data_IF_369326518073
#
_entry.id   IF_369326518073
#
_cell.length_a   1.000
_cell.length_b   1.000
_cell.length_c   1.000
_cell.angle_alpha   90.00
_cell.angle_beta   90.00
_cell.angle_gamma   90.00
#
_symmetry.space_group_name_H-M   'P 1'
#
loop_
_entity.id
_entity.type
_entity.pdbx_description
1 polymer ?
#
# COMPACT_ATOMS: atom_id res chain seq x y z
N UNK A 1 24.53 -4.74 -18.03
CA UNK A 1 24.04 -4.80 -17.26
C UNK A 1 22.70 -3.91 -17.40
N UNK A 2 21.81 -4.04 -17.84
CA UNK A 2 20.93 -3.09 -17.74
C UNK A 2 19.86 -3.45 -16.66
N UNK A 3 20.16 -2.15 -15.70
CA UNK A 3 19.92 -2.21 -13.99
C UNK A 3 17.96 -1.98 -14.45
N UNK A 4 17.28 -3.27 -14.37
CA UNK A 4 15.99 -2.77 -14.33
C UNK A 4 15.37 -1.52 -13.92
N UNK A 5 15.12 -0.48 -14.26
CA UNK A 5 14.49 0.25 -13.50
C UNK A 5 13.45 0.32 -12.14
N UNK A 6 13.28 0.66 -11.10
CA UNK A 6 12.62 0.33 -9.93
C UNK A 6 11.41 0.20 -10.20
N UNK A 7 10.84 -0.38 -9.18
CA UNK A 7 9.18 -0.28 -9.61
C UNK A 7 9.00 0.61 -8.49
N UNK A 8 7.39 1.45 -9.11
CA UNK A 8 7.47 2.51 -8.24
C UNK A 8 5.72 2.08 -7.83
N UNK A 9 5.45 2.13 -6.75
CA UNK A 9 4.59 1.71 -6.05
C UNK A 9 3.66 3.06 -4.65
N UNK A 10 2.50 3.03 -4.73
CA UNK A 10 1.76 4.09 -3.58
C UNK A 10 0.78 3.09 -2.99
N UNK A 11 0.92 2.95 -1.73
CA UNK A 11 0.08 2.23 -0.83
C UNK A 11 -0.96 3.50 -0.39
N UNK A 12 -1.99 3.08 -0.34
CA UNK A 12 -2.98 3.97 -0.11
C UNK A 12 -3.19 3.31 1.16
N UNK A 13 -3.76 4.47 1.74
CA UNK A 13 -3.75 4.20 3.58
C UNK A 13 -4.57 3.49 3.88
N UNK A 14 -5.86 2.75 3.50
CA UNK A 14 -6.54 1.70 4.00
C UNK A 14 -5.66 0.07 3.82
N UNK A 15 -4.84 -0.01 3.06
CA UNK A 15 -4.06 -0.89 2.97
C UNK A 15 -2.78 -0.97 4.15
N UNK A 16 -2.01 0.22 4.18
CA UNK A 16 -1.59 0.64 4.99
C UNK A 16 -1.84 0.16 6.94
N UNK A 17 -3.29 0.55 7.00
CA UNK A 17 -4.18 0.36 7.89
C UNK A 17 -4.28 -1.48 8.50
N UNK A 18 -4.63 -1.78 7.25
CA UNK A 18 -5.16 -3.20 7.38
C UNK A 18 -3.67 -4.15 7.84
N UNK A 19 -2.61 -3.46 7.30
CA UNK A 19 -1.25 -4.44 8.11
C UNK A 19 -0.76 -3.85 8.96
N UNK A 20 -1.36 -2.73 9.56
CA UNK A 20 -0.67 -2.38 11.49
C UNK A 20 -1.68 -2.49 12.42
N UNK A 21 -2.96 -2.49 12.02
CA UNK A 21 -4.47 -3.09 12.33
C UNK A 21 -3.87 -3.88 13.48
N UNK A 22 -3.29 -5.46 13.61
CA UNK A 22 -3.38 -6.35 14.31
C UNK A 22 -1.34 -7.07 13.62
N UNK A 23 -0.79 -6.22 13.97
CA UNK A 23 0.74 -6.90 13.94
C UNK A 23 1.09 -8.63 13.74
N UNK A 24 0.58 -8.94 15.04
CA UNK A 24 0.34 -10.29 15.83
C UNK A 24 0.03 -11.55 14.37
N UNK A 25 -0.70 -10.75 14.18
CA UNK A 25 -1.79 -12.18 12.88
C UNK A 25 -0.47 -12.48 11.84
N UNK A 26 -0.06 -11.76 11.05
CA UNK A 26 1.25 -11.51 9.83
C UNK A 26 -0.04 -11.87 9.02
N UNK A 27 -1.01 -10.94 8.81
CA UNK A 27 -2.15 -11.23 7.78
C UNK A 27 -1.31 -10.54 6.16
N UNK A 28 -1.99 -10.70 4.94
CA UNK A 28 -1.13 -10.95 3.41
C UNK A 28 -0.83 -9.13 3.28
N UNK A 29 -1.95 -8.46 3.86
CA UNK A 29 -1.38 -7.03 3.72
C UNK A 29 -0.58 -6.54 4.40
N UNK A 30 0.04 -7.23 6.20
CA UNK A 30 1.36 -7.01 6.40
C UNK A 30 2.30 -7.77 5.93
N UNK A 31 2.36 -9.09 5.19
CA UNK A 31 3.65 -9.38 4.50
C UNK A 31 3.33 -8.63 3.27
N UNK A 32 2.94 -8.38 2.55
CA UNK A 32 2.89 -7.04 1.25
C UNK A 32 4.28 -5.85 1.57
N UNK A 33 3.25 -5.30 3.10
CA UNK A 33 4.36 -4.24 3.70
C UNK A 33 5.72 -4.29 3.50
N UNK A 34 6.04 -5.47 4.55
CA UNK A 34 7.45 -6.25 4.55
C UNK A 34 7.90 -6.49 3.04
N UNK A 35 7.07 -7.27 2.51
CA UNK A 35 7.93 -6.93 1.12
C UNK A 35 8.38 -6.23 0.27
N UNK A 36 8.02 -5.06 0.78
CA UNK A 36 8.04 -3.86 0.04
C UNK A 36 9.41 -2.87 0.60
N UNK A 37 9.11 -3.39 1.74
CA UNK A 37 10.09 -2.63 2.46
C UNK A 37 11.17 -3.44 2.28
N UNK A 38 11.64 -4.92 2.26
CA UNK A 38 12.83 -5.56 2.00
C UNK A 38 13.59 -5.31 0.78
N UNK A 39 12.69 -4.90 -0.46
CA UNK A 39 12.94 -5.16 -1.72
C UNK A 39 13.69 -3.22 -2.38
N UNK A 40 15.45 -3.64 -2.38
CA UNK A 40 15.91 -2.83 -3.08
C UNK A 40 15.41 -1.81 -4.63
N UNK A 41 14.76 -2.57 -5.34
CA UNK A 41 13.78 -2.67 -6.37
C UNK A 41 12.69 -2.42 -6.67
N UNK A 42 12.07 -1.88 -5.40
CA UNK A 42 10.48 -1.15 -4.78
C UNK A 42 11.16 -0.06 -4.58
N UNK A 43 10.17 1.09 -4.86
CA UNK A 43 10.15 2.47 -4.01
C UNK A 43 8.78 3.00 -4.24
N UNK A 44 9.01 2.77 -2.81
CA UNK A 44 7.42 3.67 -2.07
C UNK A 44 7.22 4.81 -2.46
N UNK A 45 5.90 5.64 -3.08
CA UNK A 45 5.88 6.70 -3.21
C UNK A 45 4.66 7.26 -2.13
N UNK A 46 5.01 8.30 -1.75
CA UNK A 46 3.83 9.31 -1.23
C UNK A 46 3.45 10.57 -1.52
N UNK A 47 2.71 10.72 -1.20
CA UNK A 47 2.30 12.81 -1.47
C UNK A 47 1.76 13.37 -0.12
N UNK A 48 1.80 14.27 0.65
CA UNK A 48 1.75 14.90 1.45
C UNK A 48 0.46 14.65 2.73
N UNK A 49 -0.66 14.50 1.48
CA UNK A 49 -1.81 13.84 2.33
C UNK A 49 -1.53 11.87 3.24
N UNK A 50 -0.86 11.26 1.74
CA UNK A 50 -0.60 9.89 2.48
C UNK A 50 0.22 10.52 3.43
N UNK A 51 1.11 11.01 3.70
CA UNK A 51 1.93 10.91 5.03
C UNK A 51 0.79 11.35 6.55
N UNK A 52 0.37 12.67 5.94
CA UNK A 52 -0.42 12.64 7.35
C UNK A 52 -1.28 11.53 7.80
N UNK A 53 -2.04 10.62 6.67
CA UNK A 53 -2.57 9.62 6.90
C UNK A 53 -2.08 8.50 7.51
N UNK A 54 -1.41 7.95 7.15
CA UNK A 54 -0.23 7.21 8.04
C UNK A 54 0.36 7.53 9.17
N UNK A 55 0.64 8.55 9.57
CA UNK A 55 1.10 9.07 10.54
C UNK A 55 -0.03 9.34 11.81
N UNK A 56 -1.63 9.77 11.18
CA UNK A 56 -2.86 9.16 12.02
C UNK A 56 -3.30 8.29 12.26
N UNK A 57 -2.63 7.01 11.57
CA UNK A 57 -3.53 5.68 11.75
C UNK A 57 -2.54 5.38 12.90
N UNK A 58 -0.92 5.72 12.54
CA UNK A 58 0.15 5.46 13.78
C UNK A 58 -0.36 5.17 15.10
N UNK A 59 -1.42 6.94 15.24
CA UNK A 59 -1.49 7.30 16.47
C UNK A 59 -2.70 6.13 17.00
N UNK A 60 -3.51 6.06 15.85
CA UNK A 60 -5.11 5.69 16.19
C UNK A 60 -4.69 3.86 16.57
N UNK A 61 -3.92 3.44 16.08
CA UNK A 61 -3.45 2.01 16.44
C UNK A 61 -1.92 2.08 16.98
N UNK A 62 -1.96 2.64 18.95
CA UNK A 62 -0.89 2.37 19.87
C UNK A 62 -0.17 1.49 19.78
N UNK A 63 0.87 0.61 18.91
CA UNK A 63 1.12 -0.70 19.36
C UNK A 63 3.13 -0.14 19.07
N UNK A 64 3.84 -0.61 19.46
CA UNK A 64 5.61 -0.73 19.12
C UNK A 64 5.91 -1.74 17.88
N UNK A 65 4.74 -1.53 17.48
CA UNK A 65 5.30 -2.90 15.62
C UNK A 65 4.67 -1.65 14.66
N UNK A 66 3.96 -1.12 15.16
CA UNK A 66 2.55 -0.60 14.28
C UNK A 66 3.39 1.16 13.89
N UNK A 67 4.35 1.86 15.52
CA UNK A 67 4.91 2.81 15.05
C UNK A 67 6.04 2.50 14.43
N UNK A 68 6.84 1.03 14.69
CA UNK A 68 7.66 0.62 13.19
C UNK A 68 7.83 0.64 12.12
N UNK A 69 6.54 -0.16 11.44
CA UNK A 69 6.22 0.08 10.17
C UNK A 69 6.11 1.50 9.88
N UNK A 70 5.13 2.37 10.39
CA UNK A 70 5.20 3.43 10.30
C UNK A 70 6.42 4.09 10.00
N UNK A 71 7.13 4.40 10.72
CA UNK A 71 8.27 4.64 10.81
C UNK A 71 9.39 4.18 9.43
N UNK A 72 9.00 2.88 9.28
CA UNK A 72 10.12 2.37 8.26
C UNK A 72 9.37 2.49 6.73
N UNK A 73 7.77 2.72 6.45
CA UNK A 73 7.69 3.15 5.86
C UNK A 73 7.61 4.58 5.16
N UNK A 74 7.52 5.43 6.12
CA UNK A 74 8.12 6.94 5.50
C UNK A 74 9.72 7.16 6.08
N UNK A 75 10.57 6.47 6.53
CA UNK A 75 12.19 6.69 5.75
C UNK A 75 12.54 5.85 4.29
N UNK A 76 11.43 5.27 4.20
CA UNK A 76 11.38 4.71 2.34
C UNK A 76 11.13 5.28 1.65
N UNK A 77 9.85 6.12 1.90
CA UNK A 77 9.01 6.73 0.85
C UNK A 77 9.70 8.36 0.60
N UNK A 78 9.46 8.27 -1.35
CA UNK A 78 9.73 9.78 -1.70
C UNK A 78 8.35 10.50 -1.45
N UNK A 79 8.83 11.82 -0.93
CA UNK A 79 7.27 12.15 -1.25
C UNK A 79 7.44 13.08 -2.74
N UNK A 80 5.85 12.76 -3.25
CA UNK A 80 5.92 13.68 -4.75
C UNK A 80 4.83 14.76 -4.19
N UNK A 81 5.31 15.88 -4.76
CA UNK A 81 4.34 17.11 -4.90
C UNK A 81 4.04 16.90 -6.25
N UNK A 82 2.22 17.19 -6.53
CA UNK A 82 1.45 16.91 -7.20
C UNK A 82 1.47 17.88 -8.59
N UNK A 83 1.19 17.98 -9.47
CA UNK A 83 0.82 19.20 -10.27
C UNK A 83 -0.29 19.27 -10.49
N UNK A 84 -0.93 20.28 -10.26
CA UNK A 84 -2.69 20.91 -11.00
C UNK A 84 -3.03 20.29 -12.31
N UNK A 85 -2.07 19.80 -13.09
CA UNK A 85 -2.93 19.72 -14.23
C UNK A 85 -2.89 17.68 -13.83
N UNK A 86 -1.97 17.09 -12.86
CA UNK A 86 -2.67 15.90 -12.97
C UNK A 86 -3.79 15.57 -12.33
N UNK A 87 -4.30 16.83 -10.86
CA UNK A 87 -5.26 16.63 -10.44
C UNK A 87 -6.35 16.38 -11.14
N UNK A 88 -6.84 17.42 -12.04
CA UNK A 88 -7.69 17.56 -13.14
C UNK A 88 -7.74 16.87 -14.42
N UNK A 89 -7.12 15.86 -14.36
CA UNK A 89 -7.18 14.90 -15.14
C UNK A 89 -7.77 13.89 -14.63
N UNK A 90 -7.53 13.89 -13.29
CA UNK A 90 -8.40 12.51 -12.26
C UNK A 90 -9.66 12.79 -11.82
N UNK A 91 -9.96 14.34 -11.04
CA UNK A 91 -10.82 14.80 -11.02
C UNK A 91 -11.89 14.14 -11.58
N UNK A 92 -12.28 14.13 -12.58
CA UNK A 92 -13.27 13.81 -13.34
C UNK A 92 -14.01 12.23 -12.74
N UNK A 93 -13.07 11.17 -12.07
CA UNK A 93 -13.05 9.81 -11.82
C UNK A 93 -13.21 9.58 -10.30
N UNK A 94 -13.66 11.13 -9.57
CA UNK A 94 -13.84 10.82 -8.39
C UNK A 94 -15.38 11.43 -8.31
N UNK A 95 -16.44 10.70 -8.26
CA UNK A 95 -17.96 11.38 -7.85
C UNK A 95 -18.12 12.00 -6.47
N UNK A 96 -18.48 12.99 -5.89
CA UNK A 96 -18.52 13.67 -4.87
C UNK A 96 -17.38 13.84 -4.06
N UNK A 97 -16.30 14.56 -4.83
CA UNK A 97 -15.18 15.08 -4.33
C UNK A 97 -14.29 14.83 -3.50
N UNK A 98 -13.50 13.50 -3.11
CA UNK A 98 -12.76 13.00 -2.62
C UNK A 98 -11.56 13.65 -2.67
N UNK A 99 -10.92 14.49 -2.09
CA UNK A 99 -9.45 15.21 -2.98
C UNK A 99 -8.84 14.21 -2.00
N UNK A 100 -8.45 13.74 -1.61
CA UNK A 100 -7.39 12.46 -1.02
C UNK A 100 -7.31 11.33 -1.89
N UNK A 101 -8.31 10.67 -2.72
CA UNK A 101 -8.63 9.80 -3.51
C UNK A 101 -7.74 10.46 -5.24
N UNK A 102 -8.37 11.85 -4.95
CA UNK A 102 -7.86 12.22 -6.58
C UNK A 102 -6.42 13.01 -6.40
N UNK A 103 -5.78 13.10 -5.06
CA UNK A 103 -4.24 13.53 -4.90
C UNK A 103 -3.44 12.10 -5.09
N UNK A 104 -4.10 10.92 -4.52
CA UNK A 104 -3.42 9.56 -4.69
C UNK A 104 -3.33 8.92 -6.11
N UNK A 105 -4.36 9.42 -6.99
CA UNK A 105 -4.45 9.05 -8.37
C UNK A 105 -3.60 9.49 -8.96
N UNK A 106 -3.71 11.09 -9.00
CA UNK A 106 -2.71 11.89 -9.60
C UNK A 106 -1.41 12.15 -9.41
N UNK A 107 -0.76 11.42 -8.21
CA UNK A 107 0.80 11.00 -8.00
C UNK A 107 0.90 9.85 -8.70
N UNK A 108 -0.07 8.64 -8.73
CA UNK A 108 0.58 7.92 -10.12
C UNK A 108 0.21 8.21 -11.04
N UNK A 109 -0.46 8.68 -11.96
CA UNK A 109 -0.78 9.29 -13.11
C UNK A 109 0.44 10.16 -13.34
N UNK A 110 1.08 10.66 -12.29
CA UNK A 110 1.82 12.14 -12.54
C UNK A 110 3.89 11.34 -12.90
N UNK A 111 3.80 9.82 -11.96
CA UNK A 111 4.75 9.17 -11.99
C UNK A 111 4.88 7.79 -12.67
N UNK A 112 3.58 7.09 -13.18
CA UNK A 112 3.73 6.17 -13.56
C UNK A 112 3.65 4.97 -12.67
N UNK A 113 3.66 5.77 -10.77
CA UNK A 113 3.28 4.48 -10.31
C UNK A 113 2.42 3.44 -10.12
N UNK A 114 2.46 2.37 -9.65
CA UNK A 114 1.39 1.64 -9.33
C UNK A 114 0.45 2.15 -8.15
N UNK A 115 -0.65 2.01 -7.98
CA UNK A 115 -1.28 1.99 -7.05
C UNK A 115 -1.97 0.97 -6.63
N UNK A 116 -1.61 0.61 -5.04
CA UNK A 116 -2.45 -0.38 -4.21
C UNK A 116 -3.35 -0.08 -3.29
N UNK A 117 -4.75 0.02 -3.45
CA UNK A 117 -5.56 0.12 -2.85
C UNK A 117 -7.10 -0.59 -2.85
N UNK A 118 -7.39 -1.19 -1.36
CA UNK A 118 -8.66 -1.82 -1.17
C UNK A 118 -9.96 -1.02 -1.68
N UNK A 119 -10.08 0.17 -1.90
CA UNK A 119 -11.45 1.20 -2.29
C UNK A 119 -11.63 0.96 -3.80
N UNK A 120 -12.72 0.96 -3.72
CA UNK A 120 -13.66 1.08 -4.96
C UNK A 120 -13.92 2.10 -5.39
N UNK A 121 -13.39 3.50 -4.99
CA UNK A 121 -13.54 4.81 -5.44
C UNK A 121 -12.16 4.62 -6.64
N UNK A 122 -11.45 4.41 -6.72
CA UNK A 122 -10.03 3.73 -7.57
C UNK A 122 -10.95 2.77 -9.03
N UNK A 123 -11.91 2.34 -9.03
CA UNK A 123 -12.10 1.52 -9.87
C UNK A 123 -12.48 1.84 -11.10
N UNK A 124 -13.26 3.13 -11.69
CA UNK A 124 -13.65 4.04 -12.57
C UNK A 124 -11.83 4.44 -13.19
N UNK A 125 -11.27 4.70 -12.28
CA UNK A 125 -10.07 5.21 -12.97
C UNK A 125 -8.64 4.16 -13.44
N UNK A 126 -9.00 2.75 -13.11
CA UNK A 126 -8.87 1.99 -13.44
C UNK A 126 -9.39 1.45 -14.63
N UNK A 127 -10.63 1.49 -14.68
CA UNK A 127 -11.13 0.88 -15.93
C UNK A 127 -11.13 1.51 -17.02
N UNK A 128 -11.00 3.30 -16.94
CA UNK A 128 -10.51 3.95 -17.85
C UNK A 128 -8.95 3.76 -18.23
N UNK A 129 -7.92 2.96 -17.60
CA UNK A 129 -6.94 2.87 -18.04
C UNK A 129 -5.39 4.03 -17.75
N UNK A 130 -6.27 4.88 -16.96
CA UNK A 130 -5.32 6.40 -16.75
C UNK A 130 -4.44 6.21 -15.88
N UNK A 131 -4.58 4.99 -14.76
CA UNK A 131 -3.84 4.51 -14.31
C UNK A 131 -3.59 3.13 -13.57
N UNK A 132 -2.48 2.28 -13.31
CA UNK A 132 -1.97 0.79 -13.18
C UNK A 132 -3.14 0.78 -11.88
N UNK A 133 -3.59 -0.08 -10.69
CA UNK A 133 -4.13 -0.07 -9.73
C UNK A 133 -4.62 -1.47 -9.85
N UNK A 134 -4.02 -1.91 -8.44
CA UNK A 134 -4.38 -3.28 -7.90
C UNK A 134 -4.88 -3.23 -6.64
N UNK A 135 -5.63 -3.98 -5.91
CA UNK A 135 -5.52 -4.74 -4.49
C UNK A 135 -5.19 -5.32 -3.73
N UNK A 136 -4.86 -4.68 -2.89
CA UNK A 136 -4.36 -5.89 -1.75
C UNK A 136 -3.80 -7.52 -2.12
N UNK A 137 -5.11 -7.83 -2.13
CA UNK A 137 -5.18 -8.86 -2.67
C UNK A 137 -3.79 -10.12 -4.51
N UNK A 138 -4.73 -8.69 -5.31
CA UNK A 138 -4.13 -8.57 -6.95
C UNK A 138 -2.80 -8.56 -6.19
N UNK A 139 -2.32 -7.79 -5.49
CA UNK A 139 -0.49 -7.65 -5.47
C UNK A 139 0.12 -8.84 -4.71
N UNK A 140 -0.34 -9.19 -3.58
CA UNK A 140 0.20 -10.55 -2.57
C UNK A 140 0.55 -11.57 -4.04
N UNK A 141 -0.91 -11.96 -4.80
CA UNK A 141 -0.61 -13.08 -5.95
C UNK A 141 0.68 -12.33 -6.32
N UNK A 142 0.37 -10.98 -7.15
CA UNK A 142 1.71 -10.82 -8.44
C UNK A 142 3.19 -10.72 -7.53
N UNK A 143 3.33 -10.82 -6.14
CA UNK A 143 4.65 -10.61 -5.98
C UNK A 143 4.96 -11.44 -4.37
N UNK A 144 4.04 -11.68 -3.93
CA UNK A 144 4.61 -12.69 -2.47
C UNK A 144 4.16 -14.64 -2.57
N UNK A 145 2.51 -14.50 -3.25
CA UNK A 145 2.07 -15.75 -3.66
C UNK A 145 1.72 -15.92 -2.55
N UNK A 146 1.21 -17.38 -1.99
CA UNK A 146 0.38 -18.19 -1.52
C UNK A 146 1.36 -18.21 -0.13
N UNK A 147 0.93 -18.89 1.18
CA UNK A 147 1.54 -18.99 2.18
C UNK A 147 2.24 -20.16 1.80
N UNK A 148 3.26 -20.73 2.58
CA UNK A 148 3.72 -21.59 2.72
C UNK A 148 3.35 -22.49 3.82
N UNK A 149 3.17 -23.60 3.54
CA UNK A 149 2.06 -24.80 4.47
C UNK A 149 3.07 -24.38 6.08
N UNK A 150 4.05 -24.29 6.04
CA UNK A 150 4.69 -23.89 7.58
C UNK A 150 4.69 -22.57 8.34
N UNK A 151 3.81 -21.57 7.64
CA UNK A 151 3.70 -20.51 8.10
C UNK A 151 1.95 -20.23 8.80
N UNK A 152 1.12 -21.85 8.74
CA UNK A 152 0.04 -21.65 9.20
C UNK A 152 0.46 -21.36 10.70
N UNK A 153 -0.01 -20.66 11.42
CA UNK A 153 -0.10 -20.27 12.81
C UNK A 153 -0.79 -21.40 13.66
N UNK A 154 -1.87 -22.04 12.61
CA UNK A 154 -3.04 -22.26 13.59
C UNK A 154 -2.89 -24.04 13.92
N UNK A 155 -1.65 -24.35 13.23
CA UNK A 155 -1.25 -25.71 13.87
C UNK A 155 -0.38 -26.06 14.63
N UNK A 156 -0.12 -25.11 15.77
CA UNK A 156 0.36 -25.36 17.22
C UNK A 156 -0.09 -26.09 18.45
N UNK A 157 -0.65 -27.11 18.57
CA UNK A 157 -1.29 -28.15 19.47
C UNK A 157 -2.70 -28.91 19.22
N UNK A 158 -1.92 -30.09 18.46
CA UNK A 158 -2.94 -31.25 18.24
C UNK A 158 -2.07 -32.24 18.96
N UNK A 159 -1.22 -32.22 19.90
CA UNK A 159 -0.50 -33.37 20.69
C UNK A 159 -0.58 -33.49 21.91
N UNK A 160 -1.21 -33.52 22.49
CA UNK A 160 -1.06 -33.98 24.18
C UNK A 160 -2.05 -34.57 24.59
N UNK A 161 -1.79 -36.09 24.65
CA UNK A 161 -3.02 -36.95 25.16
C UNK A 161 -2.89 -38.54 25.03
N UNK A 162 -1.71 -39.20 25.82
CA UNK A 162 -1.95 -40.82 26.19
C UNK A 162 -1.55 -40.42 27.99
#
# INVERSE_FOLDING_TARGET
MTTANPRLVLLDANVFVSAIKDPARSTDTFRLLVYFLERADIRILANEILVREYLRYAEVFPSPTAAALASAVLDRAEIVGVDERFLKACAPYFQGGNIADIVHAATCLQTGALLISNDRHFEAIRKAQLIEALTATEAIRRWVGPRSKDEDPGKADGRSGA
#
